data_IF_902438938401
#
_entry.id   IF_902438938401
#
_cell.length_a   1.000
_cell.length_b   1.000
_cell.length_c   1.000
_cell.angle_alpha   90.00
_cell.angle_beta   90.00
_cell.angle_gamma   90.00
#
_symmetry.space_group_name_H-M   'P 1'
#
loop_
_entity.id
_entity.type
_entity.pdbx_description
1 polymer ?
#
# COMPACT_ATOMS: atom_id res chain seq x y z
N UNK A 1 6.53 26.78 7.60
CA UNK A 1 6.79 25.50 6.93
C UNK A 1 5.86 24.98 6.09
N UNK A 2 5.51 25.42 5.07
CA UNK A 2 4.54 24.08 3.75
C UNK A 2 4.81 22.94 4.59
N UNK A 3 3.67 22.18 5.00
CA UNK A 3 3.99 20.69 4.97
C UNK A 3 4.17 20.49 3.75
N UNK A 4 5.21 19.45 3.44
CA UNK A 4 5.31 18.99 2.62
C UNK A 4 4.58 17.69 2.20
N UNK A 5 3.65 17.83 0.85
CA UNK A 5 2.75 17.56 0.76
C UNK A 5 3.10 15.74 0.06
N UNK A 6 3.08 15.16 1.27
CA UNK A 6 3.70 13.23 1.13
C UNK A 6 2.03 13.05 0.08
N UNK A 7 2.44 11.78 -1.04
CA UNK A 7 1.31 11.50 -1.55
C UNK A 7 1.52 9.76 -1.12
N UNK A 8 0.71 9.68 -0.51
CA UNK A 8 0.31 7.90 0.36
C UNK A 8 -0.45 7.21 -0.69
N UNK A 9 -0.16 6.12 -1.55
CA UNK A 9 -0.98 5.01 -1.45
C UNK A 9 -1.15 3.82 -1.03
N UNK A 10 -2.33 3.34 -0.60
CA UNK A 10 -2.54 2.62 0.47
C UNK A 10 -3.02 1.43 -0.13
N UNK A 11 -2.76 0.50 0.50
CA UNK A 11 -3.26 -1.41 -0.43
C UNK A 11 -3.87 -1.50 1.08
N UNK A 12 -5.20 -1.83 0.36
CA UNK A 12 -6.33 -2.25 1.21
C UNK A 12 -7.27 -3.37 0.85
N UNK A 13 -7.64 -4.42 2.08
CA UNK A 13 -8.56 -5.67 1.20
C UNK A 13 -10.13 -5.28 1.19
N UNK A 14 -10.44 -5.91 0.45
CA UNK A 14 -12.31 -5.35 0.00
C UNK A 14 -12.42 -7.13 0.40
N UNK A 15 -13.47 -7.28 0.76
CA UNK A 15 -13.79 -8.57 1.37
C UNK A 15 -14.42 -8.84 0.09
N UNK A 16 -14.62 -9.96 -0.41
CA UNK A 16 -15.02 -10.46 -1.66
C UNK A 16 -14.39 -10.27 -2.65
N UNK A 17 -13.70 -8.94 -2.76
CA UNK A 17 -13.34 -8.01 -3.69
C UNK A 17 -11.87 -8.42 -4.36
N UNK A 18 -10.81 -8.69 -3.39
CA UNK A 18 -9.38 -9.03 -3.13
C UNK A 18 -8.58 -7.58 -2.70
N UNK A 19 -8.03 -6.72 -3.45
CA UNK A 19 -7.01 -5.65 -2.81
C UNK A 19 -7.36 -4.06 -3.53
N UNK A 20 -7.88 -3.36 -3.21
CA UNK A 20 -8.14 -2.04 -3.25
C UNK A 20 -6.52 -0.93 -3.22
N UNK A 21 -6.33 -0.57 -4.50
CA UNK A 21 -5.31 0.69 -4.29
C UNK A 21 -5.37 2.00 -4.27
N UNK A 22 -5.66 3.00 -3.31
CA UNK A 22 -5.96 4.28 -3.09
C UNK A 22 -4.63 5.35 -2.90
N UNK A 23 -5.11 6.24 -3.81
CA UNK A 23 -4.10 7.63 -3.51
C UNK A 23 -4.68 8.62 -2.71
N UNK A 24 -4.25 8.76 -1.80
CA UNK A 24 -4.46 9.61 -0.36
C UNK A 24 -6.35 9.36 -0.11
N UNK A 25 -6.15 8.17 0.10
CA UNK A 25 -7.84 7.36 0.45
C UNK A 25 -8.92 7.35 -0.88
N UNK A 26 -8.25 7.93 -1.67
CA UNK A 26 -9.45 8.10 -3.16
C UNK A 26 -8.86 6.49 -4.13
N UNK A 27 -9.71 5.83 -4.66
CA UNK A 27 -9.50 4.66 -5.15
C UNK A 27 -9.51 4.60 -6.42
N UNK A 28 -8.00 3.89 -6.62
CA UNK A 28 -7.95 4.51 -7.92
C UNK A 28 -7.38 2.99 -9.08
N UNK A 29 -7.45 1.83 -8.38
CA UNK A 29 -7.24 0.66 -9.20
C UNK A 29 -7.37 -0.67 -8.05
N UNK A 30 -7.74 -1.84 -8.54
CA UNK A 30 -8.27 -3.25 -7.85
C UNK A 30 -7.10 -4.26 -8.47
N UNK A 31 -6.64 -5.21 -7.44
CA UNK A 31 -6.30 -6.30 -7.98
C UNK A 31 -6.85 -7.51 -7.26
N UNK A 32 -6.64 -8.40 -7.69
CA UNK A 32 -7.27 -10.25 -7.41
C UNK A 32 -6.56 -10.32 -5.90
N UNK A 33 -5.02 -10.28 -6.10
CA UNK A 33 -4.02 -10.74 -5.88
C UNK A 33 -3.22 -10.06 -4.64
N UNK A 34 -2.73 -9.87 -3.60
CA UNK A 34 -1.82 -8.52 -2.85
C UNK A 34 -0.86 -8.30 -3.91
N UNK A 35 0.14 -8.61 -3.91
CA UNK A 35 1.38 -8.74 -4.72
C UNK A 35 0.99 -7.85 -5.66
N UNK A 36 -0.02 -8.31 -6.73
CA UNK A 36 -0.34 -7.39 -7.93
C UNK A 36 -0.62 -5.68 -7.62
N UNK A 37 -1.72 -5.93 -6.38
CA UNK A 37 -1.81 -4.91 -5.69
C UNK A 37 -0.84 -3.74 -5.12
N UNK A 38 0.49 -4.44 -4.71
CA UNK A 38 1.53 -3.86 -4.00
C UNK A 38 2.21 -3.05 -5.35
N UNK A 39 2.29 -4.15 -6.31
CA UNK A 39 3.81 -3.81 -7.47
C UNK A 39 3.14 -2.75 -8.30
N UNK A 40 1.66 -2.93 -8.18
CA UNK A 40 0.64 -1.65 -8.90
C UNK A 40 1.17 -0.17 -8.15
N UNK A 41 0.79 -0.33 -6.60
CA UNK A 41 0.48 0.68 -5.96
C UNK A 41 2.24 1.77 -5.85
N UNK A 42 3.39 0.46 -5.89
CA UNK A 42 4.68 1.23 -5.96
C UNK A 42 4.88 1.78 -7.55
N UNK A 43 4.52 0.80 -8.49
CA UNK A 43 4.64 1.95 -9.79
C UNK A 43 4.41 3.34 -9.61
N UNK A 44 3.10 3.41 -9.05
CA UNK A 44 2.67 4.93 -8.97
C UNK A 44 3.27 5.40 -8.26
N UNK A 45 3.98 4.97 -7.24
CA UNK A 45 4.53 5.88 -6.04
C UNK A 45 5.82 6.41 -6.65
N UNK A 46 6.72 5.50 -7.17
CA UNK A 46 7.58 5.83 -7.90
C UNK A 46 7.44 6.86 -9.26
N UNK A 47 6.59 6.15 -9.81
CA UNK A 47 5.98 7.71 -11.27
C UNK A 47 5.61 8.99 -10.19
N UNK A 48 5.19 9.06 -9.51
CA UNK A 48 4.60 10.38 -8.77
C UNK A 48 5.94 10.65 -8.54
N UNK A 49 6.82 10.15 -7.59
CA UNK A 49 8.05 10.33 -7.35
C UNK A 49 8.83 11.43 -8.31
N UNK A 50 9.53 10.65 -9.35
CA UNK A 50 10.30 11.06 -10.37
C UNK A 50 9.82 12.41 -11.30
N UNK A 51 8.22 12.42 -10.81
CA UNK A 51 7.43 13.56 -12.16
C UNK A 51 7.14 14.65 -11.07
N UNK A 52 7.06 14.89 -10.00
CA UNK A 52 6.55 15.85 -8.54
C UNK A 52 7.36 16.27 -7.73
N UNK A 53 8.74 15.40 -7.62
CA UNK A 53 9.87 15.58 -6.69
C UNK A 53 8.81 15.22 -5.06
N UNK A 54 7.88 15.00 -5.57
CA UNK A 54 6.47 15.17 -3.82
C UNK A 54 7.28 13.71 -3.49
N UNK A 55 7.38 13.95 -1.51
CA UNK A 55 7.50 12.25 -0.92
C UNK A 55 6.47 11.55 -1.31
N UNK A 56 6.59 10.30 -1.76
CA UNK A 56 5.60 9.46 -1.43
C UNK A 56 5.78 8.13 -1.10
N UNK A 57 4.95 7.56 -0.46
CA UNK A 57 4.79 6.46 0.54
C UNK A 57 3.98 5.37 0.02
N UNK A 58 4.15 4.17 0.10
CA UNK A 58 3.30 3.11 0.23
C UNK A 58 2.79 2.63 1.74
N UNK A 59 1.80 2.45 1.56
CA UNK A 59 0.95 1.82 3.07
C UNK A 59 0.28 0.35 2.75
N UNK A 60 0.58 -0.36 3.47
CA UNK A 60 -0.89 -1.39 3.38
C UNK A 60 -1.51 -1.04 4.74
N UNK A 61 -2.80 -1.63 4.33
CA UNK A 61 -3.77 -1.14 5.49
C UNK A 61 -3.55 -2.66 6.61
N UNK A 62 -3.17 -2.40 7.53
CA UNK A 62 -2.54 -3.46 8.72
C UNK A 62 -3.79 -4.61 9.31
N UNK A 63 -4.78 -4.34 9.68
CA UNK A 63 -5.71 -4.75 9.82
C UNK A 63 -5.89 -6.34 9.14
N UNK A 64 -5.28 -6.27 8.14
CA UNK A 64 -5.52 -7.79 7.06
C UNK A 64 -4.55 -8.59 6.92
N UNK A 65 -2.73 -8.12 7.99
CA UNK A 65 -1.73 -8.99 7.70
C UNK A 65 -1.86 -10.30 8.64
N UNK A 66 -2.39 -10.19 9.33
CA UNK A 66 -2.67 -11.45 10.62
C UNK A 66 -3.51 -12.66 10.02
N UNK A 67 -3.81 -12.33 8.69
CA UNK A 67 -4.57 -13.88 8.05
C UNK A 67 -3.69 -14.43 6.48
N UNK A 68 -2.40 -14.48 6.78
CA UNK A 68 -1.42 -14.74 5.86
C UNK A 68 -1.04 -16.26 6.54
N UNK A 69 -1.16 -17.25 5.95
CA UNK A 69 -1.34 -18.45 6.13
C UNK A 69 -0.34 -18.72 6.11
N UNK A 70 0.42 -18.99 7.43
CA UNK A 70 2.47 -19.28 7.32
C UNK A 70 2.88 -18.30 7.92
N UNK A 71 2.57 -16.77 8.20
CA UNK A 71 3.07 -15.77 8.88
C UNK A 71 3.71 -16.34 10.49
N UNK A 72 5.16 -16.93 10.88
CA UNK A 72 4.94 -17.00 12.35
C UNK A 72 6.02 -16.07 12.39
N UNK A 73 5.58 -14.88 13.33
CA UNK A 73 6.45 -14.18 13.71
C UNK A 73 7.26 -14.05 14.45
N UNK A 74 8.91 -14.75 13.64
CA UNK A 74 9.94 -14.75 14.18
C UNK A 74 10.30 -14.44 16.17
N UNK A 75 10.29 -14.90 16.40
CA UNK A 75 10.11 -14.37 17.99
C UNK A 75 11.63 -13.86 18.03
N UNK A 76 11.29 -12.12 18.66
CA UNK A 76 12.64 -11.38 19.56
C UNK A 76 12.76 -12.61 20.17
N UNK A 77 14.12 -12.70 20.43
CA UNK A 77 14.63 -13.23 21.38
C UNK A 77 15.16 -11.65 22.78
N UNK A 78 14.44 -11.61 23.62
CA UNK A 78 14.69 -11.01 24.63
C UNK A 78 16.35 -11.33 25.77
#
# INVERSE_FOLDING_TARGET
>A
MVAAVVVEYAVARKQGEGWNVLRNGAPIGRRYVLVSALELATHLAEREASRSGQGTRVVMDRQDTHRLPGFRPWRRAA
#
